data_IF_687863166875
#
_entry.id   IF_687863166875
#
_cell.length_a   1.000
_cell.length_b   1.000
_cell.length_c   1.000
_cell.angle_alpha   90.00
_cell.angle_beta   90.00
_cell.angle_gamma   90.00
#
_symmetry.space_group_name_H-M   'P 1'
#
loop_
_entity.id
_entity.type
_entity.pdbx_description
1 polymer ?
#
# COMPACT_ATOMS: atom_id res chain seq x y z
N UNK A 1 6.66 33.46 37.71
CA UNK A 1 6.09 31.84 37.37
C UNK A 1 5.06 31.53 36.85
N UNK A 2 4.98 32.34 35.16
CA UNK A 2 3.98 32.33 34.29
C UNK A 2 4.49 32.37 33.05
N UNK A 3 5.73 32.38 32.84
CA UNK A 3 6.56 32.72 31.58
C UNK A 3 6.88 31.35 31.35
N UNK A 4 7.18 30.37 32.16
CA UNK A 4 7.78 28.72 31.81
C UNK A 4 6.84 28.23 30.80
N UNK A 5 5.44 28.19 31.55
CA UNK A 5 3.76 27.47 30.75
C UNK A 5 4.31 28.02 29.13
N UNK A 6 4.32 29.46 28.90
CA UNK A 6 3.88 29.90 27.27
C UNK A 6 5.05 29.59 26.54
N UNK A 7 6.16 29.49 26.80
CA UNK A 7 7.48 28.84 26.07
C UNK A 7 7.39 27.07 26.00
N UNK A 8 6.83 26.32 27.18
CA UNK A 8 6.11 25.18 26.89
C UNK A 8 5.49 24.68 25.38
N UNK A 9 4.29 25.81 26.06
CA UNK A 9 3.04 25.15 25.33
C UNK A 9 3.45 25.43 23.26
N UNK A 10 4.18 26.38 23.32
CA UNK A 10 4.71 27.05 21.86
C UNK A 10 5.59 25.99 21.25
N UNK A 11 6.65 24.93 21.75
CA UNK A 11 7.49 23.92 22.21
C UNK A 11 6.61 22.76 21.44
N UNK A 12 5.67 22.42 22.24
CA UNK A 12 5.16 21.44 22.66
C UNK A 12 3.56 21.16 21.08
N UNK A 13 3.27 22.57 20.41
CA UNK A 13 2.83 22.95 19.07
C UNK A 13 3.54 22.85 17.86
N UNK A 14 4.86 23.05 17.86
CA UNK A 14 5.76 22.52 16.92
C UNK A 14 6.04 21.23 16.70
N UNK A 15 6.43 20.56 17.40
CA UNK A 15 6.38 19.47 17.52
C UNK A 15 5.03 18.38 16.75
N UNK A 16 4.00 18.89 16.88
CA UNK A 16 2.92 18.25 16.60
C UNK A 16 2.83 18.02 14.72
N UNK A 17 3.33 19.35 14.33
CA UNK A 17 3.23 19.89 12.99
C UNK A 17 4.59 18.65 12.07
N UNK A 18 5.32 18.19 12.43
CA UNK A 18 6.76 17.48 12.17
C UNK A 18 6.49 16.32 11.69
N UNK A 19 5.46 15.91 11.75
CA UNK A 19 4.90 14.08 11.34
C UNK A 19 4.23 13.79 10.53
N UNK A 20 3.74 15.12 9.69
CA UNK A 20 3.02 14.95 7.91
C UNK A 20 4.27 14.37 7.23
N UNK A 21 4.35 12.81 7.59
CA UNK A 21 5.26 12.25 6.22
C UNK A 21 4.47 12.33 5.19
N UNK A 22 5.54 12.89 3.87
CA UNK A 22 4.85 13.22 2.83
C UNK A 22 4.33 12.19 2.17
N UNK A 23 2.93 11.84 1.97
CA UNK A 23 2.53 10.37 1.97
C UNK A 23 2.02 10.38 0.16
N UNK A 24 3.28 10.70 -0.56
CA UNK A 24 3.12 10.44 -1.55
C UNK A 24 2.59 8.89 -1.93
N UNK A 25 1.69 9.15 -2.31
CA UNK A 25 0.53 8.14 -2.84
C UNK A 25 1.19 7.25 -4.22
N UNK A 26 1.92 6.16 -4.03
CA UNK A 26 2.13 5.08 -5.11
C UNK A 26 1.34 5.61 -6.35
N UNK A 27 2.01 5.74 -7.54
CA UNK A 27 1.70 5.41 -8.63
C UNK A 27 1.58 4.13 -9.01
N UNK A 28 0.32 3.41 -9.22
CA UNK A 28 0.45 1.85 -9.14
C UNK A 28 0.68 1.35 -10.84
N UNK A 29 0.49 2.41 -11.79
CA UNK A 29 1.26 2.01 -13.51
C UNK A 29 2.55 2.26 -13.18
N UNK A 30 3.22 2.92 -12.28
CA UNK A 30 4.55 2.71 -11.89
C UNK A 30 5.02 1.17 -11.77
N UNK A 31 4.43 1.06 -10.63
CA UNK A 31 4.03 -0.16 -9.64
C UNK A 31 4.25 -1.24 -11.19
N UNK A 32 3.43 -1.49 -11.37
CA UNK A 32 2.82 -2.66 -13.00
C UNK A 32 4.06 -2.17 -14.17
N UNK A 33 4.27 -1.30 -13.82
CA UNK A 33 5.43 -0.86 -15.41
C UNK A 33 6.51 -2.23 -14.79
N UNK A 34 7.46 -2.41 -13.29
CA UNK A 34 8.40 -3.11 -13.01
C UNK A 34 8.20 -4.63 -12.36
N UNK A 35 6.77 -4.48 -11.98
CA UNK A 35 6.48 -5.82 -11.39
C UNK A 35 4.98 -6.66 -12.26
N UNK A 36 6.02 -7.52 -13.33
CA UNK A 36 5.34 -8.22 -14.20
C UNK A 36 4.52 -9.66 -12.95
N UNK A 37 4.98 -10.15 -12.14
CA UNK A 37 4.65 -11.52 -11.26
C UNK A 37 3.87 -10.61 -9.87
N UNK A 38 2.62 -10.91 -9.53
CA UNK A 38 2.76 -10.27 -8.07
C UNK A 38 1.83 -11.56 -7.38
N UNK A 39 2.16 -11.63 -5.84
CA UNK A 39 1.86 -12.66 -4.98
C UNK A 39 0.98 -11.83 -3.73
N UNK A 40 -0.70 -12.21 -3.36
CA UNK A 40 -1.05 -12.07 -1.91
C UNK A 40 0.03 -11.72 -0.95
N UNK A 41 0.12 -11.52 -0.36
CA UNK A 41 0.90 -11.59 0.88
C UNK A 41 0.07 -11.54 2.49
N UNK A 42 -1.16 -10.76 2.70
CA UNK A 42 -2.04 -10.72 3.44
C UNK A 42 -3.57 -10.45 3.30
N UNK A 43 -4.19 -10.86 3.53
CA UNK A 43 -5.80 -10.43 3.36
C UNK A 43 -5.84 -9.86 4.73
N UNK A 44 -6.81 -9.17 5.06
CA UNK A 44 -7.48 -7.80 5.93
C UNK A 44 -8.26 -8.86 7.03
N UNK A 45 -9.50 -9.76 6.05
CA UNK A 45 -10.12 -10.91 7.28
C UNK A 45 -9.50 -12.23 7.55
N UNK A 46 -9.49 -12.92 8.45
CA UNK A 46 -8.82 -14.12 8.70
C UNK A 46 -9.60 -15.42 8.06
N UNK A 47 -9.64 -15.22 6.69
CA UNK A 47 -9.78 -15.67 5.72
C UNK A 47 -8.81 -16.53 5.13
N UNK A 48 -8.81 -17.83 4.51
CA UNK A 48 -7.68 -18.44 3.80
C UNK A 48 -7.86 -18.04 2.02
N UNK A 49 -9.12 -17.46 2.03
CA UNK A 49 -9.61 -17.40 0.06
C UNK A 49 -8.29 -16.95 -0.75
N UNK A 50 -7.55 -15.93 -0.50
CA UNK A 50 -6.37 -15.26 -1.08
C UNK A 50 -4.72 -16.05 -0.80
N UNK A 51 -4.81 -17.30 0.26
CA UNK A 51 -3.55 -17.86 0.50
C UNK A 51 -2.95 -18.32 -0.54
N UNK A 52 -1.37 -18.09 -0.77
CA UNK A 52 -0.54 -18.23 -2.12
C UNK A 52 -1.52 -17.81 -3.34
N UNK A 53 -2.88 -17.29 -3.95
CA UNK A 53 -2.55 -16.39 -5.16
C UNK A 53 -1.31 -15.17 -5.74
N UNK A 54 -1.21 -16.05 -7.04
CA UNK A 54 -0.21 -15.41 -7.65
C UNK A 54 -1.17 -14.74 -8.54
N UNK A 55 -0.13 -14.02 -9.90
CA UNK A 55 -0.84 -13.37 -10.84
C UNK A 55 0.32 -12.73 -11.60
N UNK A 56 0.19 -13.05 -13.15
CA UNK A 56 0.84 -12.73 -13.65
C UNK A 56 0.33 -11.76 -14.89
N UNK A 57 0.93 -10.70 -15.17
CA UNK A 57 0.78 -9.92 -16.04
C UNK A 57 0.57 -10.02 -17.71
N UNK A 58 -0.40 -9.99 -18.41
CA UNK A 58 -0.88 -10.55 -19.71
C UNK A 58 -0.72 -8.64 -20.38
N UNK A 59 -1.02 -8.00 -19.99
CA UNK A 59 -0.75 -7.21 -21.24
C UNK A 59 -0.69 -5.71 -20.19
N UNK A 60 0.00 -4.48 -20.88
CA UNK A 60 0.15 -3.33 -19.89
C UNK A 60 0.02 -2.05 -21.15
N UNK A 61 -0.54 -1.40 -20.76
CA UNK A 61 -0.80 0.00 -21.85
C UNK A 61 -0.88 0.86 -20.35
N UNK A 62 0.12 2.10 -20.61
CA UNK A 62 0.64 2.91 -19.71
C UNK A 62 -0.19 4.03 -19.85
N UNK A 63 -0.28 4.26 -21.53
CA UNK A 63 -1.02 5.46 -22.04
C UNK A 63 -2.53 5.68 -21.72
N UNK A 64 -2.99 4.48 -21.83
CA UNK A 64 -4.70 4.31 -21.69
C UNK A 64 -5.08 3.78 -20.07
N UNK A 65 -4.07 4.04 -19.26
CA UNK A 65 -4.00 3.48 -17.85
C UNK A 65 -4.98 1.80 -17.74
N UNK A 66 -4.63 1.40 -18.71
CA UNK A 66 -4.89 -0.24 -19.31
C UNK A 66 -3.38 -1.46 -18.31
N UNK A 67 -4.20 -2.31 -17.54
CA UNK A 67 -3.03 -3.43 -17.35
C UNK A 67 -4.39 -4.25 -16.98
N UNK A 68 -3.74 -5.83 -17.62
CA UNK A 68 -4.51 -7.25 -17.39
C UNK A 68 -3.39 -8.19 -17.10
N UNK A 69 -3.71 -8.73 -15.78
CA UNK A 69 -3.59 -9.98 -14.93
C UNK A 69 -4.47 -11.27 -15.01
N UNK A 70 -3.31 -12.60 -15.71
CA UNK A 70 -4.19 -13.64 -14.73
C UNK A 70 -3.90 -13.66 -13.69
N UNK A 71 -4.93 -14.27 -12.65
CA UNK A 71 -4.61 -14.71 -11.16
C UNK A 71 -4.78 -15.60 -11.20
N UNK A 72 -4.23 -16.74 -10.39
CA UNK A 72 -4.30 -18.21 -10.14
C UNK A 72 -4.30 -18.23 -8.36
N UNK A 73 -5.76 -19.27 -8.36
CA UNK A 73 -6.45 -18.85 -7.05
C UNK A 73 -5.74 -20.52 -6.58
N UNK A 74 -5.14 -20.87 -5.30
CA UNK A 74 -5.25 -22.06 -5.27
C UNK A 74 -6.39 -22.24 -4.08
N UNK A 75 -7.63 -23.48 -4.63
CA UNK A 75 -8.32 -24.21 -3.63
C UNK A 75 -8.05 -24.89 -2.61
N UNK A 76 -8.24 -24.57 -1.68
CA UNK A 76 -7.60 -25.51 0.15
C UNK A 76 -8.85 -26.43 0.06
N UNK A 77 -9.46 -26.95 -0.84
CA UNK A 77 -10.97 -27.97 -0.73
C UNK A 77 -10.69 -28.85 -1.62
N UNK A 78 -9.72 -28.74 -2.89
CA UNK A 78 -9.52 -29.99 -3.50
C UNK A 78 -8.20 -30.64 -3.51
N UNK A 79 -8.48 -31.76 -2.40
CA UNK A 79 -7.80 -32.56 -2.04
C UNK A 79 -8.43 -34.17 -2.86
#
# INVERSE_FOLDING_TARGET
MQIECLVAIAFATASLAQSQEDNDVPDSFVLFEHFPEVVAISDSDNDTIFECMAGKRISFDKENKRVKFMWFFNDPTNN
#
